data_IF_036071760123
#
_entry.id   IF_036071760123
#
_cell.length_a   1.000
_cell.length_b   1.000
_cell.length_c   1.000
_cell.angle_alpha   90.00
_cell.angle_beta   90.00
_cell.angle_gamma   90.00
#
_symmetry.space_group_name_H-M   'P 1'
#
loop_
_entity.id
_entity.type
_entity.pdbx_description
1 polymer ?
#
# COMPACT_ATOMS: atom_id res chain seq x y z
N UNK A 1 4.19 5.62 -17.76
CA UNK A 1 3.16 4.94 -16.74
C UNK A 1 4.31 3.73 -15.85
N UNK A 2 4.35 3.75 -15.00
CA UNK A 2 4.15 2.48 -14.18
C UNK A 2 3.14 1.46 -14.36
N UNK A 3 3.34 0.19 -14.84
CA UNK A 3 2.62 -0.79 -14.74
C UNK A 3 2.14 -0.98 -13.33
N UNK A 4 2.76 -1.26 -12.07
CA UNK A 4 2.67 -1.58 -10.67
C UNK A 4 3.48 -0.81 -10.23
N UNK A 5 2.92 -0.48 -8.84
CA UNK A 5 3.10 0.43 -7.66
C UNK A 5 3.07 -0.24 -6.93
N UNK A 6 4.11 -0.79 -5.81
CA UNK A 6 4.07 -0.92 -4.58
C UNK A 6 4.61 -0.50 -3.60
N UNK A 7 3.75 -0.74 -2.17
CA UNK A 7 4.18 -0.15 -1.19
C UNK A 7 4.62 -0.81 0.24
N UNK A 8 5.50 -0.33 0.98
CA UNK A 8 5.87 -0.87 2.51
C UNK A 8 5.17 0.31 3.24
N UNK A 9 3.93 0.30 4.03
CA UNK A 9 3.18 1.41 4.90
C UNK A 9 2.89 0.61 6.17
N UNK A 10 2.95 1.71 7.04
CA UNK A 10 2.62 1.60 8.58
C UNK A 10 1.27 1.89 8.83
N UNK A 11 0.15 1.34 9.32
CA UNK A 11 -0.91 2.16 9.86
C UNK A 11 -0.28 3.01 10.73
N UNK A 12 -1.58 4.27 10.27
CA UNK A 12 -1.24 5.46 10.84
C UNK A 12 -2.42 6.41 10.78
N UNK A 13 -2.58 6.72 12.22
CA UNK A 13 -4.40 6.87 12.15
C UNK A 13 -4.10 8.83 12.09
N UNK A 14 -3.06 9.21 12.09
CA UNK A 14 -2.49 10.97 11.64
C UNK A 14 -2.56 11.10 10.09
N UNK A 15 -1.93 10.32 9.56
CA UNK A 15 -1.97 9.95 7.97
C UNK A 15 -3.54 10.26 7.74
N UNK A 16 -3.48 11.29 6.47
CA UNK A 16 -5.19 11.62 5.38
C UNK A 16 -5.23 10.35 4.94
N UNK A 17 -4.59 9.76 4.40
CA UNK A 17 -4.79 7.76 3.70
C UNK A 17 -5.06 6.73 5.08
N UNK A 18 -4.58 6.82 6.19
CA UNK A 18 -4.31 6.10 7.40
C UNK A 18 -3.66 5.67 7.14
N UNK A 19 -2.49 5.73 6.56
CA UNK A 19 -0.88 5.04 6.06
C UNK A 19 0.00 5.89 6.10
N UNK A 20 1.81 6.03 6.70
CA UNK A 20 2.56 6.48 6.72
C UNK A 20 3.36 5.42 5.67
N UNK A 21 3.64 5.90 4.70
CA UNK A 21 4.70 5.50 3.88
C UNK A 21 5.48 4.91 4.00
N UNK A 22 6.19 4.27 4.07
CA UNK A 22 7.76 3.80 4.93
C UNK A 22 8.99 3.47 3.08
N UNK A 23 8.49 2.76 2.12
CA UNK A 23 9.00 2.27 0.88
C UNK A 23 7.80 2.64 -0.15
N UNK A 24 8.26 3.32 -1.80
CA UNK A 24 7.26 3.06 -2.38
C UNK A 24 8.24 2.63 -3.61
N UNK A 25 7.30 1.54 -4.45
CA UNK A 25 8.45 0.95 -5.51
C UNK A 25 7.43 0.99 -6.93
N UNK A 26 8.65 0.66 -8.14
CA UNK A 26 7.67 0.33 -9.21
C UNK A 26 8.92 -0.39 -10.02
N UNK A 27 8.73 -0.56 -11.15
CA UNK A 27 9.43 -2.00 -12.42
C UNK A 27 10.78 -0.90 -12.31
N UNK A 28 10.75 0.13 -12.41
CA UNK A 28 12.18 0.58 -12.45
C UNK A 28 12.79 1.51 -11.31
N UNK A 29 12.66 1.64 -10.22
CA UNK A 29 12.95 2.65 -9.15
C UNK A 29 12.19 2.21 -7.75
N UNK A 30 12.51 2.14 -6.90
CA UNK A 30 12.87 2.55 -5.44
C UNK A 30 12.69 3.39 -4.07
N UNK A 31 11.65 4.19 -3.91
CA UNK A 31 11.88 5.44 -2.98
C UNK A 31 11.79 4.68 -1.83
N UNK A 32 12.63 5.33 -0.89
CA UNK A 32 12.58 5.53 0.53
C UNK A 32 11.95 6.25 1.22
N UNK A 33 10.96 6.91 1.82
CA UNK A 33 10.44 7.80 1.67
C UNK A 33 11.01 7.86 3.74
N UNK A 34 10.81 7.04 4.16
CA UNK A 34 11.45 6.94 5.84
C UNK A 34 13.11 6.70 5.43
N UNK A 35 14.39 7.42 6.28
CA UNK A 35 15.25 6.88 6.43
C UNK A 35 15.25 6.31 7.96
N UNK A 36 15.67 4.90 8.25
CA UNK A 36 16.01 3.58 8.96
C UNK A 36 16.99 4.32 9.35
N UNK A 37 17.21 4.90 10.57
CA UNK A 37 18.28 5.43 12.07
C UNK A 37 18.50 4.45 11.99
N UNK A 38 18.39 3.14 12.65
CA UNK A 38 19.12 1.71 12.96
C UNK A 38 18.79 0.77 12.04
N UNK A 39 19.52 0.02 12.12
CA UNK A 39 19.46 -1.49 11.61
C UNK A 39 18.53 -2.05 11.91
N UNK A 40 17.58 -1.69 12.45
CA UNK A 40 16.01 -2.95 12.38
C UNK A 40 15.89 -2.92 11.35
N UNK A 41 14.89 -3.97 10.85
CA UNK A 41 14.12 -4.49 9.95
C UNK A 41 13.01 -3.28 9.58
N UNK A 42 12.36 -2.96 9.01
CA UNK A 42 11.28 -1.89 8.68
C UNK A 42 10.15 -2.82 8.48
N UNK A 43 9.45 -3.37 9.55
CA UNK A 43 7.90 -3.53 9.08
C UNK A 43 6.88 -3.01 8.57
N UNK A 44 5.55 -3.43 8.07
CA UNK A 44 4.95 -2.81 7.52
C UNK A 44 4.08 -3.44 6.36
N UNK A 45 2.88 -3.02 6.29
CA UNK A 45 1.65 -3.76 5.14
C UNK A 45 2.16 -3.55 3.84
N UNK A 46 1.83 -4.50 3.15
CA UNK A 46 2.17 -4.18 1.87
C UNK A 46 0.93 -3.93 1.11
N UNK A 47 1.10 -2.83 -0.08
CA UNK A 47 0.07 -2.48 -0.53
C UNK A 47 0.21 -2.20 -2.30
N UNK A 48 -0.76 -2.29 -2.83
CA UNK A 48 -0.28 -2.83 -4.48
C UNK A 48 -1.19 -1.91 -5.35
N UNK A 49 -0.67 -0.94 -6.24
CA UNK A 49 -2.31 -0.40 -6.76
C UNK A 49 -1.36 -0.98 -8.14
N UNK A 50 -2.18 -1.68 -8.92
CA UNK A 50 -2.03 -2.18 -10.66
C UNK A 50 -3.31 -2.24 -12.02
N UNK A 51 -3.27 -2.01 -12.70
CA UNK A 51 -4.04 -2.02 -13.90
C UNK A 51 -4.87 -3.37 -13.76
N UNK A 52 -4.32 -4.36 -13.44
CA UNK A 52 -4.35 -5.96 -13.54
C UNK A 52 -5.03 -6.03 -11.97
N UNK A 53 -4.85 -5.03 -11.18
CA UNK A 53 -5.82 -6.09 -9.80
C UNK A 53 -7.48 -5.80 -10.14
N UNK A 54 -8.03 -6.85 -9.18
CA UNK A 54 -9.17 -7.08 -8.87
C UNK A 54 -9.82 -5.66 -9.25
N UNK A 55 -11.12 -5.82 -9.02
CA UNK A 55 -12.17 -4.54 -8.71
C UNK A 55 -13.08 -4.35 -7.49
N UNK A 56 -13.59 -5.35 -7.82
CA UNK A 56 -14.30 -6.20 -6.23
C UNK A 56 -14.46 -7.71 -6.15
N UNK A 57 -14.59 -7.59 -4.86
CA UNK A 57 -15.23 -9.51 -4.69
C UNK A 57 -16.54 -8.99 -4.41
N UNK A 58 -16.86 -10.80 -5.63
CA UNK A 58 -18.49 -10.49 -6.23
C UNK A 58 -19.35 -10.71 -4.89
N UNK A 59 -20.36 -9.84 -4.91
CA UNK A 59 -21.67 -9.75 -4.11
C UNK A 59 -21.25 -9.00 -2.59
N UNK A 60 -19.66 -8.66 -2.23
CA UNK A 60 -19.07 -8.09 -1.26
C UNK A 60 -18.72 -6.59 -1.45
N UNK A 61 -19.46 -5.86 -1.01
CA UNK A 61 -19.00 -4.35 -1.63
C UNK A 61 -17.98 -3.73 -0.11
N UNK A 62 -18.99 -4.54 0.94
CA UNK A 62 -18.54 -4.30 2.23
C UNK A 62 -16.56 -4.07 2.54
N UNK A 63 -16.84 -5.61 2.42
CA UNK A 63 -14.97 -6.27 2.09
C UNK A 63 -14.26 -5.70 1.08
N UNK A 64 -15.08 -5.29 0.27
CA UNK A 64 -13.99 -4.60 -0.83
C UNK A 64 -13.92 -3.54 -0.51
N UNK A 65 -14.53 -2.58 -0.20
CA UNK A 65 -14.37 -1.44 0.89
C UNK A 65 -12.89 -1.54 1.67
N UNK A 66 -12.80 -2.33 2.42
CA UNK A 66 -12.41 -2.85 3.97
C UNK A 66 -10.93 -3.41 3.40
N UNK A 67 -10.76 -3.97 2.26
CA UNK A 67 -9.04 -4.27 1.28
C UNK A 67 -8.57 -3.05 0.11
N UNK A 68 -9.29 -2.02 0.73
CA UNK A 68 -8.74 -0.81 -0.36
C UNK A 68 -8.39 0.20 0.31
N UNK A 69 -7.63 1.23 0.41
CA UNK A 69 -6.64 2.29 0.98
C UNK A 69 -8.06 3.20 1.08
N UNK A 70 -8.26 4.01 2.16
CA UNK A 70 -9.37 5.32 1.71
C UNK A 70 -9.32 5.82 0.63
N UNK A 71 -8.13 6.46 -0.24
CA UNK A 71 -8.29 6.73 -1.83
C UNK A 71 -9.10 5.70 -2.30
N UNK A 72 -9.15 4.32 -2.32
CA UNK A 72 -9.68 3.33 -3.09
C UNK A 72 -8.51 3.01 -3.74
N UNK A 73 -7.02 3.32 -3.88
CA UNK A 73 -5.89 3.34 -4.75
C UNK A 73 -5.44 2.08 -4.40
N UNK A 74 -5.12 1.35 -3.79
CA UNK A 74 -4.13 0.37 -3.30
C UNK A 74 -5.13 -0.24 -2.54
N UNK A 75 -4.35 -1.57 -2.56
CA UNK A 75 -4.79 -2.64 -2.41
C UNK A 75 -4.08 -3.58 -0.87
N UNK A 76 -4.50 -3.81 -0.07
CA UNK A 76 -4.26 -4.36 1.50
C UNK A 76 -4.39 -5.54 1.09
N UNK A 77 -2.80 -6.06 1.24
CA UNK A 77 -2.78 -7.83 0.84
C UNK A 77 -3.10 -8.47 2.10
N UNK A 78 -2.91 -7.83 3.21
CA UNK A 78 -2.97 -9.07 4.79
C UNK A 78 -2.42 -9.35 4.78
N UNK A 79 -0.93 -8.56 4.51
CA UNK A 79 0.34 -10.18 5.25
C UNK A 79 0.55 -9.60 6.87
#
# INVERSE_FOLDING_TARGET
MPTVLVRIARENPDSPIGYEILVEADSDNTKLEVKNTTDEPIEGELLIQSPTLFKEYWQKPNETRATFTIDGKFFKTGD
#
